data_IF_704371184938
#
_entry.id   IF_704371184938
#
_cell.length_a   1.000
_cell.length_b   1.000
_cell.length_c   1.000
_cell.angle_alpha   90.00
_cell.angle_beta   90.00
_cell.angle_gamma   90.00
#
_symmetry.space_group_name_H-M   'P 1'
#
loop_
_entity.id
_entity.type
_entity.pdbx_description
1 polymer ?
#
# COMPACT_ATOMS: atom_id res chain seq x y z
N UNK A 1 6.36 19.78 7.83
CA UNK A 1 5.26 18.62 6.70
C UNK A 1 6.61 17.05 6.68
N UNK A 2 5.33 15.64 6.79
CA UNK A 2 6.00 14.95 6.58
C UNK A 2 5.70 13.62 5.04
N UNK A 3 6.29 12.67 4.69
CA UNK A 3 6.18 12.87 3.04
C UNK A 3 5.52 12.41 2.69
N UNK A 4 4.58 11.26 3.75
CA UNK A 4 2.98 11.17 3.43
C UNK A 4 1.95 12.44 3.85
N UNK A 5 2.49 13.03 4.16
CA UNK A 5 1.42 14.60 4.28
C UNK A 5 1.90 15.45 2.88
N UNK A 6 3.00 15.11 2.73
CA UNK A 6 3.39 16.47 0.90
C UNK A 6 2.34 15.59 -0.06
N UNK A 7 3.00 14.25 -0.19
CA UNK A 7 2.45 13.27 -1.31
C UNK A 7 0.79 13.37 -1.35
N UNK A 8 -0.23 13.41 0.44
CA UNK A 8 -1.23 13.73 -0.05
C UNK A 8 -2.14 15.00 -0.54
N UNK A 9 -0.64 15.97 -0.38
CA UNK A 9 -1.12 17.53 -0.58
C UNK A 9 -1.04 17.22 -2.42
N UNK A 10 -0.16 16.59 -2.90
CA UNK A 10 0.32 16.69 -4.44
C UNK A 10 -0.90 15.72 -5.04
N UNK A 11 -1.49 14.23 -4.62
CA UNK A 11 -2.31 13.82 -4.73
C UNK A 11 -3.62 14.68 -5.24
N UNK A 12 -3.77 15.17 -3.55
CA UNK A 12 -5.24 16.03 -3.53
C UNK A 12 -5.23 17.31 -4.97
N UNK A 13 -4.33 18.09 -5.09
CA UNK A 13 -4.02 18.79 -5.85
C UNK A 13 -3.57 18.85 -7.04
N UNK A 14 -2.59 17.38 -7.57
CA UNK A 14 -2.11 17.41 -9.30
C UNK A 14 -2.30 15.53 -9.46
N UNK A 15 -2.76 15.26 -8.48
CA UNK A 15 -3.14 13.47 -8.81
C UNK A 15 -2.30 13.05 -8.49
N UNK A 16 -2.51 11.31 -8.41
CA UNK A 16 -1.55 10.40 -8.58
C UNK A 16 -0.36 10.40 -9.65
N UNK A 17 -0.16 10.68 -9.86
CA UNK A 17 0.97 10.48 -10.94
C UNK A 17 1.94 11.81 -10.80
N UNK A 18 1.09 12.78 -10.22
CA UNK A 18 2.34 13.89 -9.92
C UNK A 18 2.97 13.92 -8.76
N UNK A 19 2.27 12.89 -7.88
CA UNK A 19 2.77 12.48 -6.26
C UNK A 19 3.75 11.18 -6.27
N UNK A 20 3.53 10.33 -7.08
CA UNK A 20 4.77 9.54 -7.18
C UNK A 20 5.61 9.90 -7.98
N UNK A 21 5.79 11.19 -9.28
CA UNK A 21 6.96 11.45 -9.52
C UNK A 21 7.78 12.62 -8.48
N UNK A 22 6.79 13.56 -7.67
CA UNK A 22 7.51 13.65 -6.57
C UNK A 22 7.87 13.16 -5.51
N UNK A 23 7.38 12.03 -5.11
CA UNK A 23 7.91 10.75 -4.61
C UNK A 23 9.59 10.50 -5.12
N UNK A 24 9.53 10.31 -6.34
CA UNK A 24 10.61 9.80 -7.04
C UNK A 24 11.86 10.56 -7.15
N UNK A 25 11.52 12.09 -7.15
CA UNK A 25 12.73 13.17 -7.23
C UNK A 25 13.28 13.84 -5.43
N UNK A 26 12.07 13.24 -4.64
CA UNK A 26 12.15 13.73 -3.29
C UNK A 26 13.12 12.47 -3.00
N UNK A 27 12.94 11.16 -3.37
CA UNK A 27 13.97 10.17 -3.08
C UNK A 27 15.40 10.30 -3.40
N UNK A 28 15.11 10.71 -4.42
CA UNK A 28 16.53 11.00 -5.63
C UNK A 28 17.45 11.96 -4.74
N UNK A 29 17.09 13.48 -4.09
CA UNK A 29 17.54 14.28 -3.43
C UNK A 29 17.79 14.11 -2.07
N UNK A 30 16.85 13.25 -1.44
CA UNK A 30 17.34 13.72 -0.13
C UNK A 30 17.06 12.08 0.53
N UNK A 31 17.10 10.73 -0.37
CA UNK A 31 17.16 9.36 0.38
C UNK A 31 18.82 9.58 1.16
N UNK A 32 18.51 9.03 2.58
CA UNK A 32 19.85 8.88 3.38
C UNK A 32 19.92 9.87 4.79
N UNK A 33 18.88 11.54 4.30
CA UNK A 33 19.38 12.50 4.86
C UNK A 33 17.75 12.44 6.02
N UNK A 34 17.52 13.30 6.95
CA UNK A 34 17.07 13.05 7.89
C UNK A 34 15.85 14.05 7.59
N UNK A 35 15.61 14.61 6.23
CA UNK A 35 14.71 15.08 5.91
C UNK A 35 13.05 14.58 5.83
N UNK A 36 13.27 13.73 5.17
CA UNK A 36 12.04 12.40 4.95
C UNK A 36 12.35 11.55 5.25
N UNK A 37 11.08 11.01 5.63
CA UNK A 37 11.07 9.01 6.21
C UNK A 37 11.12 8.50 4.88
N UNK A 38 11.64 7.53 4.40
CA UNK A 38 11.65 6.91 2.66
C UNK A 38 11.35 5.39 3.06
N UNK A 39 10.79 5.01 4.70
CA UNK A 39 10.74 4.11 4.54
C UNK A 39 9.60 3.67 4.50
N UNK A 40 8.96 2.05 4.68
CA UNK A 40 7.64 1.30 4.30
C UNK A 40 6.18 2.27 4.96
N UNK A 41 6.84 2.82 6.04
CA UNK A 41 5.44 3.46 6.53
C UNK A 41 5.03 4.73 6.00
N UNK A 42 5.76 5.33 5.47
CA UNK A 42 5.63 6.51 4.58
C UNK A 42 4.50 6.04 3.51
N UNK A 43 5.12 5.38 2.61
CA UNK A 43 3.97 5.14 1.49
C UNK A 43 2.73 4.21 1.99
N UNK A 44 2.87 3.60 3.06
CA UNK A 44 2.03 3.04 3.49
C UNK A 44 0.73 3.93 4.17
N UNK A 45 0.90 4.62 5.08
CA UNK A 45 0.11 5.78 5.24
C UNK A 45 -0.21 6.90 3.96
N UNK A 46 0.33 6.75 3.13
CA UNK A 46 -0.41 7.69 1.98
C UNK A 46 -1.08 6.20 1.55
N UNK A 47 -0.72 5.23 0.95
CA UNK A 47 -1.75 4.29 0.18
C UNK A 47 -3.15 4.76 1.00
N UNK A 48 -3.04 4.54 2.26
CA UNK A 48 -4.40 4.17 2.87
C UNK A 48 -5.42 5.55 3.22
N UNK A 49 -4.56 6.85 3.19
CA UNK A 49 -5.08 7.90 2.64
C UNK A 49 -6.24 8.10 1.32
N UNK A 50 -5.40 7.46 0.11
CA UNK A 50 -6.02 6.62 -1.03
C UNK A 50 -7.48 5.99 -1.00
N UNK A 51 -6.48 4.76 -0.34
CA UNK A 51 -7.67 3.37 0.43
C UNK A 51 -8.86 4.45 0.98
N UNK A 52 -8.71 5.02 1.60
CA UNK A 52 -10.07 6.17 2.52
C UNK A 52 -11.13 6.51 1.36
N UNK A 53 -9.94 6.77 0.33
CA UNK A 53 -11.13 7.76 -0.68
C UNK A 53 -11.92 7.03 -1.30
N UNK A 54 -11.40 5.28 -1.54
CA UNK A 54 -12.05 4.08 -2.07
C UNK A 54 -11.55 4.36 -3.58
N UNK A 55 -10.85 5.12 -3.74
CA UNK A 55 -9.64 5.25 -4.73
C UNK A 55 -8.71 3.90 -4.71
N UNK A 56 -8.92 2.79 -5.51
CA UNK A 56 -8.39 1.72 -5.38
C UNK A 56 -7.50 1.13 -6.25
N UNK A 57 -7.59 1.86 -7.44
CA UNK A 57 -6.81 1.64 -8.30
C UNK A 57 -5.52 2.53 -8.15
N UNK A 58 -5.73 3.96 -7.49
CA UNK A 58 -4.87 4.63 -6.55
C UNK A 58 -3.82 3.78 -5.30
N UNK A 59 -4.73 3.15 -4.86
CA UNK A 59 -4.07 2.32 -3.91
C UNK A 59 -3.06 1.53 -4.05
N UNK A 60 -4.06 0.60 -4.94
CA UNK A 60 -3.00 -0.58 -5.53
C UNK A 60 -1.83 -0.13 -5.96
N UNK A 61 -1.50 1.05 -6.68
CA UNK A 61 -0.44 0.97 -7.31
C UNK A 61 0.38 2.25 -5.91
N UNK A 62 0.36 2.64 -5.57
CA UNK A 62 1.27 2.93 -3.94
C UNK A 62 1.46 1.82 -3.65
N UNK A 63 0.46 0.93 -2.96
CA UNK A 63 0.79 -0.33 -2.13
C UNK A 63 2.16 -0.87 -2.91
N UNK A 64 1.60 -1.56 -4.41
CA UNK A 64 2.81 -2.04 -5.33
C UNK A 64 3.92 -1.62 -4.91
N UNK A 65 3.94 0.22 -5.27
CA UNK A 65 5.59 0.73 -5.21
C UNK A 65 5.74 0.45 -3.92
N UNK A 66 5.56 0.03 -2.76
CA UNK A 66 6.18 -0.43 -1.35
C UNK A 66 6.48 -1.79 -1.57
N UNK A 67 5.73 -2.51 -2.01
CA UNK A 67 6.16 -3.86 -1.72
C UNK A 67 7.31 -4.15 -2.80
N UNK A 68 7.19 -3.50 -3.66
CA UNK A 68 8.94 -3.75 -4.55
C UNK A 68 9.70 -3.24 -3.66
N UNK A 69 9.62 -2.01 -3.03
CA UNK A 69 10.83 -1.31 -2.46
C UNK A 69 11.18 -2.63 -1.12
N UNK A 70 10.15 -3.10 -0.37
CA UNK A 70 10.19 -3.50 0.98
C UNK A 70 9.63 -5.08 0.80
N UNK A 71 9.90 -5.91 -0.39
CA UNK A 71 9.63 -7.23 -0.68
C UNK A 71 9.48 -7.95 0.92
N UNK A 72 10.51 -8.03 1.65
CA UNK A 72 10.92 -8.67 2.67
C UNK A 72 9.55 -8.96 3.92
N UNK A 73 8.49 -7.19 3.96
CA UNK A 73 7.94 -6.63 4.61
C UNK A 73 6.34 -7.87 4.34
N UNK A 74 6.02 -8.07 5.48
CA UNK A 74 4.59 -8.92 5.40
C UNK A 74 3.70 -7.45 5.20
N UNK A 75 3.94 -6.57 6.19
CA UNK A 75 2.93 -5.87 5.86
C UNK A 75 2.69 -4.90 4.96
N UNK A 76 3.21 -4.51 3.75
CA UNK A 76 3.19 -4.01 2.61
C UNK A 76 2.27 -5.14 2.09
N UNK A 77 2.39 -6.65 1.51
CA UNK A 77 1.86 -7.56 0.85
C UNK A 77 0.24 -7.24 1.73
N UNK A 78 -0.15 -7.16 3.25
CA UNK A 78 -0.98 -7.19 3.87
C UNK A 78 -1.89 -5.67 3.03
N UNK A 79 -1.12 -5.17 2.91
CA UNK A 79 -1.91 -3.54 2.89
C UNK A 79 -2.21 -3.42 1.64
N UNK A 80 -1.77 -4.18 0.46
CA UNK A 80 -1.41 -4.50 -1.02
C UNK A 80 -3.22 -5.30 -1.16
N UNK A 81 -3.00 -6.30 -0.12
CA UNK A 81 -4.36 -7.04 -0.11
C UNK A 81 -5.47 -6.54 0.19
N UNK A 82 -5.28 -5.42 0.59
CA UNK A 82 -6.65 -4.59 1.31
C UNK A 82 -6.66 -3.99 0.45
N UNK A 83 -6.25 -3.72 -0.56
CA UNK A 83 -6.50 -2.44 -1.70
C UNK A 83 -7.22 -3.43 -2.80
N UNK A 84 -6.80 -4.08 -3.14
CA UNK A 84 -7.30 -5.28 -3.91
C UNK A 84 -8.46 -6.24 -3.36
N UNK A 85 -8.93 -6.49 -2.21
CA UNK A 85 -9.96 -6.89 -1.82
C UNK A 85 -10.89 -5.73 -2.09
N UNK A 86 -10.72 -4.88 -1.94
CA UNK A 86 -11.72 -3.04 -2.01
C UNK A 86 -11.84 -2.95 -3.17
N UNK A 87 -11.22 -3.73 -4.13
CA UNK A 87 -11.62 -3.16 -5.55
C UNK A 87 -12.15 -4.42 -6.21
N UNK A 88 -12.64 -5.52 -5.32
CA UNK A 88 -13.61 -6.72 -5.63
C UNK A 88 -12.50 -7.52 -6.42
N UNK A 89 -11.02 -7.26 -6.68
CA UNK A 89 -10.47 -8.06 -6.86
C UNK A 89 -9.72 -9.31 -5.92
N UNK A 90 -10.78 -10.52 -6.26
CA UNK A 90 -10.42 -11.65 -5.02
C UNK A 90 -9.43 -12.24 -4.67
N UNK A 91 -8.69 -12.73 -5.91
CA UNK A 91 -7.42 -13.54 -6.40
C UNK A 91 -6.44 -12.82 -6.42
N UNK A 92 -6.30 -11.41 -6.45
CA UNK A 92 -5.25 -10.56 -6.45
C UNK A 92 -4.65 -10.54 -4.93
N UNK A 93 -5.88 -10.15 -4.46
CA UNK A 93 -5.85 -10.27 -2.64
C UNK A 93 -5.63 -11.56 -1.62
N UNK A 94 -6.02 -12.90 -2.87
CA UNK A 94 -5.66 -13.64 -1.80
C UNK A 94 -4.55 -13.86 -2.22
N UNK A 95 -3.98 -13.84 -3.25
CA UNK A 95 -2.40 -14.03 -3.61
C UNK A 95 -1.63 -13.09 -2.81
N UNK A 96 -1.66 -11.71 -2.21
CA UNK A 96 -0.88 -11.21 -1.65
C UNK A 96 -1.11 -11.50 -0.11
N UNK A 97 -2.24 -11.82 0.63
CA UNK A 97 -2.82 -12.36 2.06
C UNK A 97 -1.72 -13.95 2.02
N UNK A 98 -1.65 -14.16 1.12
CA UNK A 98 -0.21 -15.78 0.93
C UNK A 98 0.58 -15.38 1.12
N UNK A 99 1.62 -14.33 0.75
CA UNK A 99 2.55 -14.04 0.57
C UNK A 99 3.05 -13.09 2.03
N UNK A 100 1.61 -12.18 2.54
CA UNK A 100 1.82 -11.42 3.70
C UNK A 100 1.90 -13.01 4.61
N UNK A 101 1.59 -14.13 4.88
CA UNK A 101 1.61 -15.13 5.84
C UNK A 101 2.81 -15.85 5.45
N UNK A 102 3.23 -15.92 4.45
CA UNK A 102 4.79 -16.84 4.52
C UNK A 102 5.92 -15.86 4.78
N UNK A 103 5.39 -14.27 5.20
CA UNK A 103 6.48 -13.37 5.58
C UNK A 103 6.10 -13.20 7.16
N UNK A 104 4.88 -13.46 7.56
CA UNK A 104 4.29 -13.32 9.00
C UNK A 104 3.26 -14.21 9.22
N UNK A 105 3.39 -15.52 9.66
CA UNK A 105 2.76 -16.60 10.01
C UNK A 105 1.05 -15.68 11.22
N UNK A 106 1.51 -15.10 11.51
CA UNK A 106 0.37 -14.59 13.02
C UNK A 106 -0.02 -13.43 12.82
N UNK A 107 0.40 -13.13 11.28
CA UNK A 107 -0.54 -11.65 11.00
C UNK A 107 -2.02 -11.77 10.69
N UNK A 108 -2.63 -11.92 11.92
CA UNK A 108 -4.04 -11.79 12.45
C UNK A 108 -5.17 -11.14 10.82
N UNK A 109 -4.80 -10.13 10.59
CA UNK A 109 -5.16 -9.15 9.42
C UNK A 109 -5.01 -9.99 8.25
N UNK A 110 -4.57 -10.48 7.80
CA UNK A 110 -4.47 -11.45 6.65
C UNK A 110 -5.20 -12.79 6.65
N UNK A 111 -5.31 -12.99 7.71
CA UNK A 111 -6.45 -14.53 8.05
C UNK A 111 -7.37 -13.48 8.36
N UNK A 112 -8.11 -13.01 8.23
CA UNK A 112 -9.25 -12.29 8.41
C UNK A 112 -9.52 -12.13 7.13
N UNK A 113 -9.03 -11.25 6.15
CA UNK A 113 -9.03 -11.31 4.82
C UNK A 113 -9.27 -12.57 4.21
N UNK A 114 -8.33 -13.49 4.68
CA UNK A 114 -8.71 -14.52 3.90
C UNK A 114 -10.10 -15.75 4.19
N UNK A 115 -10.89 -15.15 5.55
CA UNK A 115 -12.08 -15.90 5.57
C UNK A 115 -12.89 -14.98 4.83
N UNK A 116 -12.93 -13.19 4.61
CA UNK A 116 -13.93 -12.93 3.86
C UNK A 116 -13.75 -13.08 2.53
N UNK A 117 -12.52 -13.50 1.78
CA UNK A 117 -12.05 -14.32 0.71
C UNK A 117 -12.84 -15.33 0.40
N UNK A 118 -12.97 -16.53 1.19
CA UNK A 118 -13.41 -17.68 1.18
C UNK A 118 -14.99 -17.81 1.66
N UNK A 119 -15.74 -16.76 2.07
CA UNK A 119 -16.97 -16.58 2.34
C UNK A 119 -17.76 -16.09 1.13
N UNK A 120 -17.04 -14.87 0.51
CA UNK A 120 -17.33 -14.15 -0.69
C UNK A 120 -17.36 -15.41 -2.02
N UNK A 121 -16.84 -16.44 -2.14
CA UNK A 121 -16.49 -17.80 -3.03
C UNK A 121 -17.48 -18.61 -2.94
N UNK A 122 -18.34 -18.61 -1.51
CA UNK A 122 -19.49 -19.58 -1.23
C UNK A 122 -20.82 -19.18 -1.69
N UNK A 123 -20.84 -18.01 -2.20
CA UNK A 123 -22.75 -17.60 -2.71
C UNK A 123 -22.08 -18.36 -4.80
#
# INVERSE_FOLDING_TARGET
MTLDEELAEQYRTKGLQAALDDYADLKKRFYGRSAYDFTEGSLNAFGYGILEKKDFPGAIQVFKLNAESFPASGNVWDSLAEAYLGAGDLKSAKENCDKALALDPANDHAKEMLKKIQESHKE
#
